data_IF_741905340188
#
_entry.id   IF_741905340188
#
_cell.length_a   1.000
_cell.length_b   1.000
_cell.length_c   1.000
_cell.angle_alpha   90.00
_cell.angle_beta   90.00
_cell.angle_gamma   90.00
#
_symmetry.space_group_name_H-M   'P 1'
#
loop_
_entity.id
_entity.type
_entity.pdbx_description
1 polymer ?
#
# COMPACT_ATOMS: atom_id res chain seq x y z
N UNK A 1 -8.79 8.13 -0.71
CA UNK A 1 -8.68 7.40 -2.24
C UNK A 1 -7.46 8.25 -3.02
N UNK A 2 -8.08 9.47 -4.13
CA UNK A 2 -7.36 9.57 -5.35
C UNK A 2 -6.31 10.87 -5.26
N UNK A 3 -6.18 11.81 -3.75
CA UNK A 3 -4.99 12.32 -3.26
C UNK A 3 -4.02 11.26 -2.55
N UNK A 4 -4.10 9.97 -3.07
CA UNK A 4 -2.93 9.10 -2.24
C UNK A 4 -1.97 8.32 -3.09
N UNK A 5 -2.37 8.48 -4.95
CA UNK A 5 -2.22 7.27 -5.33
C UNK A 5 -1.79 8.42 -7.03
N UNK A 6 -0.45 7.83 -7.33
CA UNK A 6 0.26 8.87 -8.40
C UNK A 6 -1.06 8.53 -9.91
N UNK A 7 -1.70 9.75 -10.77
CA UNK A 7 -2.09 9.44 -11.48
C UNK A 7 -1.85 9.14 -12.88
N UNK A 8 -0.74 8.71 -12.65
CA UNK A 8 0.14 8.28 -14.02
C UNK A 8 0.27 6.83 -14.45
N UNK A 9 0.39 6.19 -13.12
CA UNK A 9 0.73 4.90 -12.78
C UNK A 9 0.09 3.82 -12.25
N UNK A 10 -1.30 5.28 -11.39
CA UNK A 10 -1.91 4.21 -10.48
C UNK A 10 -1.32 3.35 -9.65
N UNK A 11 -0.43 3.87 -8.96
CA UNK A 11 0.10 3.09 -7.93
C UNK A 11 0.39 4.14 -6.60
N UNK A 12 0.24 3.67 -5.24
CA UNK A 12 0.38 4.80 -4.09
C UNK A 12 0.97 5.73 -4.29
N UNK A 13 0.99 7.44 -3.60
CA UNK A 13 2.35 8.03 -4.11
C UNK A 13 3.41 7.72 -3.39
N UNK A 14 3.78 6.92 -1.51
CA UNK A 14 4.81 6.15 -1.33
C UNK A 14 4.33 4.82 -0.23
N UNK A 15 4.92 4.41 -0.48
CA UNK A 15 5.39 3.11 0.90
C UNK A 15 6.29 3.17 1.26
N UNK A 16 7.67 3.72 0.45
CA UNK A 16 8.88 4.28 1.57
C UNK A 16 8.67 5.53 1.50
N UNK A 17 9.38 6.06 2.64
CA UNK A 17 9.47 7.06 3.27
C UNK A 17 11.13 7.46 4.04
N UNK A 18 11.97 7.88 3.32
CA UNK A 18 13.25 8.17 3.80
C UNK A 18 13.33 9.29 3.80
N UNK A 19 15.08 10.26 4.02
CA UNK A 19 15.19 11.28 4.05
C UNK A 19 15.47 12.09 2.68
N UNK A 20 16.27 10.78 2.00
CA UNK A 20 16.61 11.11 0.67
C UNK A 20 16.10 10.62 -0.63
N UNK A 21 14.60 9.33 -0.34
CA UNK A 21 14.03 9.08 -1.02
C UNK A 21 12.64 8.98 -0.72
N UNK A 22 11.41 8.99 -1.72
CA UNK A 22 10.17 8.89 -1.28
C UNK A 22 9.92 7.90 -2.33
N UNK A 23 9.06 7.13 -2.62
CA UNK A 23 8.29 6.41 -3.37
C UNK A 23 7.82 4.88 -2.60
N UNK A 24 6.93 4.22 -4.02
CA UNK A 24 6.51 3.25 -3.91
C UNK A 24 7.14 2.33 -4.40
N UNK A 25 7.92 1.07 -3.71
CA UNK A 25 8.44 -0.13 -3.54
C UNK A 25 7.76 -1.34 -2.95
N UNK A 26 6.92 -1.43 -2.83
CA UNK A 26 5.76 -2.44 -2.45
C UNK A 26 4.36 -2.67 -3.08
N UNK A 27 4.60 -4.23 -2.58
CA UNK A 27 3.32 -4.54 -3.36
C UNK A 27 2.78 -5.91 -3.03
N UNK A 28 1.69 -6.01 -2.89
CA UNK A 28 0.75 -7.48 -2.59
C UNK A 28 0.21 -7.81 -4.16
N UNK A 29 1.08 -9.35 -4.29
CA UNK A 29 0.32 -9.43 -5.62
C UNK A 29 0.07 -10.84 -5.63
N UNK A 30 -1.62 -11.29 -6.11
CA UNK A 30 -2.53 -11.98 -6.10
C UNK A 30 -2.82 -12.63 -7.56
N UNK A 31 -3.25 -13.60 -6.89
CA UNK A 31 -3.86 -14.44 -7.94
C UNK A 31 -5.94 -14.05 -8.32
N UNK A 32 -5.87 -13.43 -9.41
CA UNK A 32 -7.16 -12.67 -9.78
C UNK A 32 -8.18 -13.63 -9.84
N UNK A 33 -7.68 -14.55 -10.65
CA UNK A 33 -9.11 -15.78 -10.60
C UNK A 33 -9.39 -16.68 -9.67
N UNK A 34 -8.81 -16.82 -8.60
CA UNK A 34 -9.48 -17.36 -6.88
C UNK A 34 -9.39 -16.48 -5.94
N UNK A 35 -8.89 -14.89 -5.94
CA UNK A 35 -8.55 -14.19 -5.10
C UNK A 35 -9.29 -13.05 -5.26
N UNK A 36 -10.60 -12.28 -4.52
CA UNK A 36 -10.81 -11.09 -4.74
C UNK A 36 -10.72 -10.31 -3.24
N UNK A 37 -9.83 -9.04 -4.19
CA UNK A 37 -9.93 -7.94 -2.71
C UNK A 37 -11.18 -7.40 -2.52
N UNK A 38 -11.33 -7.76 -0.80
CA UNK A 38 -12.68 -6.70 -0.29
C UNK A 38 -12.75 -5.83 0.21
N UNK A 39 -10.97 -5.54 0.96
CA UNK A 39 -10.82 -4.21 1.41
C UNK A 39 -9.12 -4.17 1.30
N UNK A 40 -9.02 -3.01 1.99
CA UNK A 40 -7.55 -2.24 1.96
C UNK A 40 -7.60 -1.53 3.15
N UNK A 41 -6.27 -1.49 3.67
CA UNK A 41 -6.14 -0.02 4.42
C UNK A 41 -5.89 0.84 4.04
N UNK A 42 -6.18 2.08 4.61
CA UNK A 42 -6.16 3.24 3.71
C UNK A 42 -4.59 3.87 4.05
N UNK A 43 -4.07 3.94 2.97
CA UNK A 43 -3.13 4.76 2.49
C UNK A 43 -2.75 6.01 3.42
N UNK A 44 -1.41 6.22 3.99
CA UNK A 44 -0.95 7.77 4.56
C UNK A 44 -1.55 8.54 3.36
N UNK A 45 -1.57 9.63 3.66
CA UNK A 45 -1.32 10.92 2.73
C UNK A 45 0.23 11.90 4.13
N UNK A 46 0.79 12.73 2.73
CA UNK A 46 2.16 13.08 2.77
C UNK A 46 1.92 13.77 4.25
N UNK A 47 0.69 14.73 4.16
CA UNK A 47 0.74 15.11 5.74
C UNK A 47 0.17 14.67 6.83
N UNK A 48 0.32 13.66 7.05
CA UNK A 48 -0.21 12.65 8.03
C UNK A 48 1.67 12.18 8.59
N UNK A 49 2.77 12.66 7.39
CA UNK A 49 4.42 12.08 8.05
C UNK A 49 4.83 13.65 8.30
N UNK A 50 4.73 14.46 7.54
CA UNK A 50 5.09 15.94 7.80
C UNK A 50 5.50 16.21 9.20
N UNK A 51 4.78 15.62 10.41
CA UNK A 51 5.92 15.77 11.67
C UNK A 51 6.83 15.72 11.86
N UNK A 52 7.37 14.13 10.75
CA UNK A 52 8.58 13.95 11.14
C UNK A 52 9.59 14.24 9.62
N UNK A 53 10.76 14.37 10.09
CA UNK A 53 11.13 14.50 8.54
C UNK A 53 11.33 13.60 7.19
N UNK A 54 11.07 12.49 7.85
CA UNK A 54 11.44 11.08 7.79
C UNK A 54 11.31 9.90 8.52
N UNK A 55 11.05 8.62 7.70
CA UNK A 55 10.72 7.73 8.48
C UNK A 55 12.51 6.63 8.51
N UNK A 56 12.65 6.00 9.45
CA UNK A 56 11.59 5.57 10.77
C UNK A 56 11.70 7.03 11.67
N UNK A 57 10.39 7.28 12.42
CA UNK A 57 10.57 7.91 13.69
C UNK A 57 9.62 7.50 15.37
N UNK A 58 10.11 8.44 15.82
CA UNK A 58 9.61 8.04 17.48
C UNK A 58 7.97 7.11 17.44
N UNK A 59 7.25 6.94 16.50
CA UNK A 59 5.72 7.01 16.33
C UNK A 59 5.88 5.88 15.28
N UNK A 60 6.70 5.28 14.38
CA UNK A 60 6.99 4.56 13.22
C UNK A 60 8.46 3.66 13.59
N UNK A 61 8.60 2.37 13.30
CA UNK A 61 9.77 1.91 14.05
C UNK A 61 10.49 1.55 12.35
N UNK A 62 9.31 1.91 11.70
CA UNK A 62 10.20 1.64 9.75
C UNK A 62 9.94 2.73 8.88
N UNK A 63 10.74 2.35 8.20
CA UNK A 63 11.24 3.24 6.93
C UNK A 63 9.75 3.21 5.93
N UNK A 64 9.25 1.86 6.02
CA UNK A 64 8.05 1.15 5.30
C UNK A 64 6.69 1.39 5.51
N UNK A 65 5.77 1.55 5.14
CA UNK A 65 4.50 1.69 5.34
C UNK A 65 3.97 0.26 5.63
N UNK A 66 3.16 -0.25 5.84
CA UNK A 66 2.28 -1.02 5.67
C UNK A 66 1.67 -1.83 4.84
N UNK A 67 1.04 -2.50 4.08
CA UNK A 67 0.41 -2.86 3.05
C UNK A 67 -0.77 -3.85 3.76
N UNK A 68 -2.05 -3.46 3.96
CA UNK A 68 -3.01 -5.11 4.55
C UNK A 68 -3.84 -5.24 3.17
N UNK A 69 -4.44 -6.50 2.78
CA UNK A 69 -5.12 -6.17 1.72
C UNK A 69 -6.05 -7.79 2.95
N UNK A 70 -7.26 -7.58 2.90
CA UNK A 70 -8.22 -8.42 2.88
C UNK A 70 -8.77 -8.95 1.70
N UNK A 71 -8.65 -10.71 1.46
CA UNK A 71 -8.79 -11.33 0.17
C UNK A 71 -10.09 -12.89 1.12
N UNK A 72 -10.94 -12.49 -0.33
CA UNK A 72 -12.52 -13.37 -0.12
C UNK A 72 -11.49 -14.24 -1.30
N UNK A 73 -11.71 -15.96 -0.60
CA UNK A 73 -11.04 -17.06 -1.57
C UNK A 73 -12.52 -17.43 -2.46
N UNK A 74 -12.15 -17.08 -3.96
CA UNK A 74 -13.28 -17.61 -4.70
C UNK A 74 -12.76 -18.98 -5.10
N UNK A 75 -13.47 -20.13 -4.51
CA UNK A 75 -13.48 -21.15 -5.22
C UNK A 75 -13.82 -21.26 -6.82
N UNK A 76 -13.17 -21.36 -8.16
CA UNK A 76 -13.71 -21.97 -9.19
C UNK A 76 -14.08 -23.22 -9.02
N UNK A 77 -15.21 -23.13 -9.33
CA UNK A 77 -16.43 -24.10 -9.23
C UNK A 77 -15.79 -25.83 -10.60
N UNK A 78 -15.09 -24.38 -12.08
CA UNK A 78 -14.63 -25.54 -12.80
C UNK A 78 -13.15 -25.64 -13.10
N UNK A 79 -12.49 -26.52 -12.26
CA UNK A 79 -11.42 -27.44 -12.97
C UNK A 79 -12.21 -28.90 -13.11
N UNK A 80 -13.32 -28.86 -14.01
CA UNK A 80 -13.59 -30.02 -14.59
C UNK A 80 -12.24 -30.65 -15.89
#
# INVERSE_FOLDING_TARGET
HKRRMDSSTNEPLFTNVTRDFIGSLDYIFYTADSLVVESLLELLDEESLRKDTALPSPEWSSDHIALLAEFRCCKNISRR
#
